data_IF_665545513698
#
_entry.id   IF_665545513698
#
_cell.length_a   1.000
_cell.length_b   1.000
_cell.length_c   1.000
_cell.angle_alpha   90.00
_cell.angle_beta   90.00
_cell.angle_gamma   90.00
#
_symmetry.space_group_name_H-M   'P 1'
#
loop_
_entity.id
_entity.type
_entity.pdbx_description
1 polymer ?
2 non-polymer ?
3 non-polymer ?
4 non-polymer ?
5 water ?
#
# COMPACT_ATOMS: atom_id res chain seq x y z
N UNK A 1 2.70 7.02 17.73
CA UNK A 1 2.14 6.42 18.98
C UNK A 1 2.85 5.11 19.37
N UNK A 2 4.20 5.07 19.28
CA UNK A 2 5.02 3.91 19.82
C UNK A 2 6.41 4.15 20.44
N UNK A 3 6.93 5.40 20.41
CA UNK A 3 8.22 5.83 21.09
C UNK A 3 9.59 5.28 20.55
N UNK A 4 9.63 3.97 20.26
CA UNK A 4 10.63 3.28 19.41
C UNK A 4 10.49 3.75 17.94
N UNK A 5 9.35 4.38 17.66
CA UNK A 5 8.94 4.83 16.35
C UNK A 5 9.30 6.29 16.07
N UNK A 6 10.24 6.83 16.88
CA UNK A 6 10.54 8.29 16.89
C UNK A 6 10.88 8.79 15.47
N UNK A 7 11.90 8.17 14.86
CA UNK A 7 12.37 8.61 13.52
C UNK A 7 11.25 8.46 12.47
N UNK A 8 10.56 7.31 12.49
CA UNK A 8 9.42 7.03 11.62
C UNK A 8 8.32 8.07 11.75
N UNK A 9 8.03 8.51 12.97
CA UNK A 9 6.91 9.44 13.14
C UNK A 9 7.13 10.78 12.49
N UNK A 10 8.39 11.15 12.27
CA UNK A 10 8.70 12.46 11.69
C UNK A 10 8.20 12.48 10.26
N UNK A 11 7.98 11.27 9.72
CA UNK A 11 7.57 11.10 8.34
C UNK A 11 6.07 11.09 8.06
N UNK A 12 5.28 11.11 9.14
CA UNK A 12 3.86 10.72 9.11
C UNK A 12 3.00 11.61 8.19
N UNK A 13 3.18 12.94 8.24
CA UNK A 13 2.34 13.71 7.30
C UNK A 13 2.78 13.58 5.85
N UNK A 14 4.09 13.53 5.63
CA UNK A 14 4.62 13.49 4.26
C UNK A 14 4.20 12.19 3.61
N UNK A 15 4.39 11.06 4.28
CA UNK A 15 3.96 9.76 3.74
C UNK A 15 2.44 9.70 3.46
N UNK A 16 1.63 10.30 4.33
CA UNK A 16 0.17 10.33 4.10
C UNK A 16 -0.21 11.17 2.92
N UNK A 17 0.39 12.36 2.80
CA UNK A 17 0.20 13.21 1.59
C UNK A 17 0.52 12.45 0.34
N UNK A 18 1.67 11.80 0.31
CA UNK A 18 2.09 11.08 -0.89
C UNK A 18 1.04 9.99 -1.18
N UNK A 19 0.66 9.26 -0.12
CA UNK A 19 -0.25 8.13 -0.23
C UNK A 19 -1.51 8.56 -0.93
N UNK A 20 -2.08 9.69 -0.48
CA UNK A 20 -3.31 10.15 -1.11
C UNK A 20 -3.20 10.91 -2.46
N UNK A 21 -2.11 11.67 -2.71
CA UNK A 21 -1.96 12.18 -4.11
C UNK A 21 -1.85 11.04 -5.08
N UNK A 22 -1.12 10.01 -4.69
CA UNK A 22 -0.93 8.89 -5.57
C UNK A 22 -2.30 8.33 -5.90
N UNK A 23 -3.11 8.10 -4.84
CA UNK A 23 -4.49 7.61 -4.96
C UNK A 23 -5.36 8.46 -5.91
N UNK A 24 -5.36 9.79 -5.73
CA UNK A 24 -6.11 10.73 -6.60
C UNK A 24 -5.73 10.55 -8.05
N UNK A 25 -4.41 10.47 -8.33
CA UNK A 25 -3.84 10.27 -9.67
C UNK A 25 -4.27 8.98 -10.31
N UNK A 26 -4.14 7.88 -9.59
CA UNK A 26 -4.41 6.56 -10.15
C UNK A 26 -5.89 6.31 -10.45
N UNK A 27 -6.78 6.89 -9.65
CA UNK A 27 -8.24 6.75 -9.86
C UNK A 27 -8.73 7.55 -11.09
N UNK A 28 -8.12 8.71 -11.36
CA UNK A 28 -8.22 9.35 -12.70
C UNK A 28 -7.81 8.46 -13.90
N UNK A 29 -6.54 8.02 -13.98
CA UNK A 29 -6.15 7.17 -15.10
C UNK A 29 -6.92 5.82 -15.21
N UNK A 30 -7.73 5.45 -14.21
CA UNK A 30 -8.50 4.15 -14.22
C UNK A 30 -9.81 4.18 -13.38
N UNK A 31 -10.84 4.94 -13.85
CA UNK A 31 -11.92 5.47 -13.01
C UNK A 31 -12.92 4.46 -12.46
N UNK A 32 -12.95 3.24 -13.01
CA UNK A 32 -13.97 2.24 -12.63
C UNK A 32 -13.45 0.88 -12.33
N UNK A 33 -12.20 0.87 -11.92
CA UNK A 33 -11.50 -0.40 -11.71
C UNK A 33 -11.08 -0.51 -10.25
N UNK A 34 -10.97 -1.74 -9.78
CA UNK A 34 -10.17 -2.06 -8.59
C UNK A 34 -8.84 -1.26 -8.55
N UNK A 35 -8.58 -0.60 -7.43
CA UNK A 35 -7.25 -0.10 -7.16
C UNK A 35 -6.76 -0.73 -5.89
N UNK A 36 -5.55 -1.31 -5.91
CA UNK A 36 -4.91 -1.84 -4.69
C UNK A 36 -3.40 -1.74 -4.69
N UNK A 37 -2.85 -0.96 -3.76
CA UNK A 37 -1.42 -0.75 -3.67
C UNK A 37 -0.99 -0.49 -2.22
N UNK A 38 0.34 -0.47 -2.02
CA UNK A 38 0.94 -0.16 -0.71
C UNK A 38 1.70 1.17 -0.75
N UNK A 39 1.08 2.27 -0.25
CA UNK A 39 1.81 3.55 -0.23
C UNK A 39 3.19 3.39 0.44
N UNK A 40 3.23 2.78 1.62
CA UNK A 40 4.45 2.75 2.37
C UNK A 40 5.56 2.05 1.60
N UNK A 41 5.19 0.98 0.88
CA UNK A 41 6.08 0.25 0.04
C UNK A 41 6.60 1.10 -1.13
N UNK A 42 5.72 1.87 -1.81
CA UNK A 42 6.19 2.75 -2.88
C UNK A 42 7.09 3.80 -2.30
N UNK A 43 6.66 4.42 -1.21
CA UNK A 43 7.45 5.51 -0.70
C UNK A 43 8.83 5.00 -0.36
N UNK A 44 8.88 3.82 0.23
CA UNK A 44 10.12 3.25 0.70
C UNK A 44 11.04 2.88 -0.48
N UNK A 45 10.51 2.28 -1.57
CA UNK A 45 11.33 1.88 -2.72
C UNK A 45 12.00 3.12 -3.30
N UNK A 46 11.25 4.22 -3.46
CA UNK A 46 11.81 5.47 -3.99
C UNK A 46 12.77 6.23 -3.13
N UNK A 47 12.56 6.22 -1.83
CA UNK A 47 13.47 6.89 -0.92
C UNK A 47 14.80 6.18 -1.02
N UNK A 48 14.74 4.86 -1.12
CA UNK A 48 15.91 4.05 -1.32
C UNK A 48 16.69 4.44 -2.60
N UNK A 49 16.01 4.64 -3.74
CA UNK A 49 16.70 5.21 -4.91
C UNK A 49 17.37 6.52 -4.60
N UNK A 50 16.70 7.36 -3.80
CA UNK A 50 17.30 8.64 -3.44
C UNK A 50 18.70 8.47 -2.82
N UNK A 51 18.93 7.35 -2.13
CA UNK A 51 20.22 7.02 -1.52
C UNK A 51 21.36 7.00 -2.53
N UNK A 52 21.02 6.69 -3.79
CA UNK A 52 21.93 6.75 -4.90
C UNK A 52 21.82 7.91 -5.86
N UNK A 53 20.85 8.82 -5.67
CA UNK A 53 20.60 9.87 -6.63
C UNK A 53 21.35 11.10 -6.22
N UNK A 54 21.59 11.98 -7.18
CA UNK A 54 22.29 13.24 -6.94
C UNK A 54 21.50 14.39 -7.56
N UNK A 55 21.71 15.61 -7.03
CA UNK A 55 21.19 16.83 -7.66
C UNK A 55 19.65 16.82 -7.85
N UNK A 56 19.20 17.10 -9.08
CA UNK A 56 17.80 17.33 -9.35
C UNK A 56 17.05 16.01 -9.41
N UNK A 57 17.74 14.94 -9.84
CA UNK A 57 17.17 13.58 -9.72
C UNK A 57 16.76 13.27 -8.28
N UNK A 58 17.64 13.58 -7.34
CA UNK A 58 17.44 13.28 -5.98
C UNK A 58 16.36 14.16 -5.34
N UNK A 59 16.43 15.46 -5.61
CA UNK A 59 15.47 16.43 -5.07
C UNK A 59 14.05 16.19 -5.55
N UNK A 60 13.89 15.80 -6.81
CA UNK A 60 12.57 15.45 -7.34
C UNK A 60 11.99 14.18 -6.71
N UNK A 61 12.86 13.21 -6.43
CA UNK A 61 12.41 11.97 -5.76
C UNK A 61 11.83 12.37 -4.39
N UNK A 62 12.62 13.11 -3.60
CA UNK A 62 12.25 13.42 -2.22
C UNK A 62 11.04 14.37 -2.17
N UNK A 63 10.97 15.28 -3.13
CA UNK A 63 9.88 16.24 -3.13
C UNK A 63 8.61 15.58 -3.61
N UNK A 64 8.76 14.68 -4.56
CA UNK A 64 7.60 14.03 -5.15
C UNK A 64 7.04 13.08 -4.12
N UNK A 65 7.92 12.60 -3.24
CA UNK A 65 7.48 11.86 -2.07
C UNK A 65 6.82 12.72 -0.98
N UNK A 66 6.59 14.03 -1.27
CA UNK A 66 5.98 15.06 -0.38
C UNK A 66 6.81 15.47 0.84
N UNK A 67 8.13 15.38 0.72
CA UNK A 67 9.02 15.99 1.71
C UNK A 67 9.47 17.40 1.24
N UNK A 68 9.55 18.32 2.20
CA UNK A 68 10.02 19.67 1.89
C UNK A 68 11.41 19.81 2.49
N UNK A 69 12.39 19.81 1.59
CA UNK A 69 13.79 19.72 2.00
C UNK A 69 14.29 20.90 2.83
N UNK A 70 13.61 22.04 2.68
CA UNK A 70 13.91 23.23 3.52
C UNK A 70 13.44 23.03 4.97
N UNK A 71 12.62 22.01 5.25
CA UNK A 71 12.14 21.76 6.62
C UNK A 71 12.50 20.38 7.22
N UNK A 72 13.05 19.46 6.43
CA UNK A 72 13.51 18.15 6.94
C UNK A 72 14.87 17.79 6.29
N UNK A 73 15.81 17.26 7.08
CA UNK A 73 17.08 16.76 6.51
C UNK A 73 16.91 15.44 5.73
N UNK A 74 17.71 15.28 4.67
CA UNK A 74 17.80 13.99 4.01
C UNK A 74 18.19 12.83 4.99
N UNK A 75 19.10 13.11 5.93
CA UNK A 75 19.48 12.16 7.00
C UNK A 75 18.25 11.63 7.71
N UNK A 76 17.31 12.53 8.03
CA UNK A 76 16.11 12.16 8.80
C UNK A 76 15.12 11.29 8.02
N UNK A 77 14.93 11.58 6.74
CA UNK A 77 14.12 10.78 5.82
C UNK A 77 14.63 9.35 5.84
N UNK A 78 15.93 9.13 5.55
CA UNK A 78 16.47 7.76 5.52
C UNK A 78 16.39 7.10 6.90
N UNK A 79 16.61 7.89 7.95
CA UNK A 79 16.51 7.36 9.32
C UNK A 79 15.08 6.93 9.59
N UNK A 80 14.16 7.81 9.16
CA UNK A 80 12.73 7.65 9.24
C UNK A 80 12.30 6.35 8.59
N UNK A 81 12.71 6.16 7.32
CA UNK A 81 12.28 5.00 6.59
C UNK A 81 12.97 3.76 7.12
N UNK A 82 14.22 3.86 7.57
CA UNK A 82 14.79 2.67 8.19
C UNK A 82 13.97 2.24 9.45
N UNK A 83 13.56 3.23 10.20
CA UNK A 83 12.85 2.94 11.44
C UNK A 83 11.48 2.36 11.08
N UNK A 84 10.84 2.94 10.07
CA UNK A 84 9.60 2.42 9.58
C UNK A 84 9.68 0.98 9.09
N UNK A 85 10.63 0.64 8.20
CA UNK A 85 10.70 -0.74 7.69
C UNK A 85 11.02 -1.70 8.82
N UNK A 86 11.93 -1.28 9.68
CA UNK A 86 12.30 -2.12 10.80
C UNK A 86 11.04 -2.48 11.64
N UNK A 87 10.20 -1.49 11.91
CA UNK A 87 9.01 -1.76 12.70
C UNK A 87 7.95 -2.56 12.04
N UNK A 88 7.72 -2.29 10.74
CA UNK A 88 6.77 -3.03 9.93
C UNK A 88 7.18 -4.46 9.64
N UNK A 89 8.49 -4.67 9.45
CA UNK A 89 8.99 -6.00 9.14
C UNK A 89 9.38 -6.83 10.29
N UNK A 90 9.59 -6.22 11.47
CA UNK A 90 10.05 -6.97 12.65
C UNK A 90 9.12 -8.08 13.16
N UNK A 91 9.62 -9.34 13.26
CA UNK A 91 8.95 -10.50 13.86
C UNK A 91 8.31 -10.29 15.25
N UNK A 92 9.04 -9.72 16.22
CA UNK A 92 8.46 -9.45 17.54
C UNK A 92 7.42 -8.31 17.55
N UNK A 93 7.32 -7.54 16.46
CA UNK A 93 6.48 -6.31 16.39
C UNK A 93 5.03 -6.50 15.93
N UNK A 94 4.34 -5.39 15.69
CA UNK A 94 2.90 -5.44 15.53
C UNK A 94 2.24 -5.69 14.19
N UNK A 95 3.03 -5.88 13.13
CA UNK A 95 2.49 -5.91 11.78
C UNK A 95 2.99 -7.12 11.00
N UNK A 96 4.31 -7.33 10.98
CA UNK A 96 4.95 -8.38 10.17
C UNK A 96 4.50 -8.27 8.73
N UNK A 97 4.79 -7.13 8.12
CA UNK A 97 4.21 -6.78 6.85
C UNK A 97 4.99 -7.54 5.76
N UNK A 98 6.26 -7.81 6.04
CA UNK A 98 7.20 -8.38 5.11
C UNK A 98 7.29 -7.68 3.76
N UNK A 99 7.47 -6.37 3.79
CA UNK A 99 7.49 -5.61 2.55
C UNK A 99 8.90 -5.63 2.02
N UNK A 100 9.02 -5.77 0.70
CA UNK A 100 10.33 -6.00 0.07
C UNK A 100 10.54 -5.14 -1.16
N UNK A 101 11.78 -4.65 -1.27
CA UNK A 101 12.34 -3.86 -2.36
C UNK A 101 13.45 -4.64 -3.00
N UNK A 102 13.48 -4.69 -4.33
CA UNK A 102 14.59 -5.31 -5.06
C UNK A 102 14.86 -4.50 -6.31
N UNK A 103 16.14 -4.49 -6.71
CA UNK A 103 16.58 -3.99 -7.99
C UNK A 103 17.22 -5.04 -8.85
N UNK A 104 16.89 -5.02 -10.14
CA UNK A 104 17.47 -5.90 -11.12
C UNK A 104 18.18 -5.01 -12.13
N UNK A 105 19.52 -5.05 -12.11
CA UNK A 105 20.33 -4.07 -12.87
C UNK A 105 21.03 -4.87 -13.99
N UNK A 106 21.07 -4.28 -15.19
CA UNK A 106 21.80 -4.91 -16.30
C UNK A 106 23.24 -5.25 -15.90
N UNK A 107 23.64 -6.47 -16.24
CA UNK A 107 25.03 -6.91 -16.10
C UNK A 107 26.04 -5.94 -16.76
N UNK A 108 25.56 -5.17 -17.73
CA UNK A 108 26.36 -4.19 -18.45
C UNK A 108 26.71 -2.90 -17.66
N UNK A 109 26.30 -2.83 -16.40
CA UNK A 109 26.58 -1.64 -15.60
C UNK A 109 27.28 -2.01 -14.32
N UNK A 110 28.05 -1.05 -13.80
CA UNK A 110 28.81 -1.22 -12.54
C UNK A 110 27.87 -1.01 -11.36
N UNK A 111 28.19 -1.63 -10.24
CA UNK A 111 27.59 -1.25 -8.94
C UNK A 111 28.61 -0.84 -7.86
N UNK A 112 28.30 0.23 -7.15
CA UNK A 112 29.14 0.68 -6.09
C UNK A 112 28.80 -0.09 -4.81
N UNK A 113 29.85 -0.56 -4.13
CA UNK A 113 29.71 -1.14 -2.83
C UNK A 113 29.00 -0.19 -1.85
N UNK A 114 29.26 1.12 -1.99
CA UNK A 114 28.74 2.10 -1.05
C UNK A 114 27.22 2.07 -1.16
N UNK A 115 26.69 2.04 -2.40
CA UNK A 115 25.24 2.00 -2.56
C UNK A 115 24.64 0.67 -2.08
N UNK A 116 25.27 -0.44 -2.45
CA UNK A 116 24.76 -1.72 -1.99
C UNK A 116 24.73 -1.83 -0.46
N UNK A 117 25.71 -1.25 0.26
CA UNK A 117 25.81 -1.39 1.72
C UNK A 117 24.77 -0.44 2.35
N UNK A 118 24.74 0.82 1.93
CA UNK A 118 23.82 1.80 2.43
C UNK A 118 22.39 1.36 2.25
N UNK A 119 22.09 0.83 1.05
CA UNK A 119 20.74 0.47 0.74
C UNK A 119 20.39 -0.84 1.45
N UNK A 120 21.36 -1.72 1.74
CA UNK A 120 21.02 -2.89 2.50
C UNK A 120 20.75 -2.49 3.96
N UNK A 121 21.63 -1.67 4.52
CA UNK A 121 21.53 -1.33 5.95
C UNK A 121 20.25 -0.58 6.19
N UNK A 122 19.97 0.42 5.35
CA UNK A 122 18.80 1.27 5.57
C UNK A 122 17.48 0.65 5.15
N UNK A 123 17.49 -0.08 4.04
CA UNK A 123 16.27 -0.36 3.30
C UNK A 123 16.17 -1.83 3.06
N UNK A 124 17.07 -2.62 3.64
CA UNK A 124 17.08 -4.08 3.36
C UNK A 124 17.05 -4.43 1.83
N UNK A 125 17.65 -3.61 0.97
CA UNK A 125 17.69 -3.88 -0.47
C UNK A 125 18.44 -5.17 -0.82
N UNK A 126 17.78 -5.95 -1.68
CA UNK A 126 18.48 -7.01 -2.43
C UNK A 126 18.63 -6.54 -3.84
N UNK A 127 19.87 -6.57 -4.36
CA UNK A 127 20.15 -6.14 -5.74
C UNK A 127 20.69 -7.32 -6.56
N UNK A 128 20.28 -7.43 -7.81
CA UNK A 128 20.63 -8.59 -8.70
C UNK A 128 21.16 -8.10 -10.04
N UNK A 129 22.29 -8.66 -10.45
CA UNK A 129 22.85 -8.48 -11.80
C UNK A 129 21.96 -9.32 -12.68
N UNK A 130 21.47 -8.70 -13.73
CA UNK A 130 20.47 -9.38 -14.53
C UNK A 130 20.83 -9.25 -16.00
N UNK A 131 20.81 -10.38 -16.69
CA UNK A 131 20.99 -10.41 -18.14
C UNK A 131 19.63 -10.28 -18.82
N UNK A 132 19.25 -9.03 -19.10
CA UNK A 132 17.99 -8.73 -19.78
C UNK A 132 17.92 -9.15 -21.29
N UNK A 133 19.06 -9.53 -21.89
CA UNK A 133 19.12 -10.10 -23.21
C UNK A 133 18.86 -11.60 -23.19
N UNK A 134 18.26 -12.07 -22.10
CA UNK A 134 17.71 -13.39 -22.05
C UNK A 134 16.37 -13.17 -21.38
N UNK A 135 15.43 -12.43 -22.07
CA UNK A 135 14.13 -12.08 -21.49
C UNK A 135 13.40 -13.24 -20.83
N UNK A 136 13.31 -14.37 -21.54
CA UNK A 136 12.70 -15.59 -21.03
C UNK A 136 13.28 -15.96 -19.68
N UNK A 137 14.59 -16.18 -19.63
CA UNK A 137 15.25 -16.68 -18.45
C UNK A 137 15.26 -15.58 -17.32
N UNK A 138 15.41 -14.29 -17.69
CA UNK A 138 15.28 -13.14 -16.76
C UNK A 138 13.90 -13.17 -16.08
N UNK A 139 12.85 -13.10 -16.91
CA UNK A 139 11.44 -13.26 -16.44
C UNK A 139 11.21 -14.42 -15.52
N UNK A 140 11.62 -15.61 -15.95
CA UNK A 140 11.42 -16.78 -15.12
C UNK A 140 12.19 -16.62 -13.77
N UNK A 141 13.39 -16.05 -13.80
CA UNK A 141 14.17 -15.98 -12.57
C UNK A 141 13.70 -14.88 -11.62
N UNK A 142 13.23 -13.78 -12.19
CA UNK A 142 12.62 -12.72 -11.41
C UNK A 142 11.32 -13.19 -10.73
N UNK A 143 10.45 -13.87 -11.49
CA UNK A 143 9.17 -14.32 -10.96
C UNK A 143 9.30 -15.43 -9.94
N UNK A 144 10.31 -16.27 -10.13
CA UNK A 144 10.66 -17.28 -9.15
C UNK A 144 11.14 -16.64 -7.86
N UNK A 145 11.83 -15.50 -8.03
CA UNK A 145 12.37 -14.77 -6.90
C UNK A 145 11.22 -14.22 -6.05
N UNK A 146 10.27 -13.55 -6.72
CA UNK A 146 9.08 -12.98 -6.04
C UNK A 146 8.28 -14.09 -5.41
N UNK A 147 8.11 -15.20 -6.12
CA UNK A 147 7.38 -16.30 -5.59
C UNK A 147 8.01 -16.90 -4.33
N UNK A 148 9.32 -17.06 -4.35
CA UNK A 148 9.98 -17.74 -3.28
C UNK A 148 10.00 -16.83 -2.04
N UNK A 149 10.19 -15.54 -2.31
CA UNK A 149 10.32 -14.49 -1.31
C UNK A 149 8.96 -14.34 -0.56
N UNK A 150 7.86 -14.65 -1.24
CA UNK A 150 6.53 -14.38 -0.69
C UNK A 150 5.84 -15.67 -0.27
N UNK A 151 6.65 -16.71 -0.06
CA UNK A 151 6.14 -18.05 0.29
C UNK A 151 4.95 -18.47 -0.57
N UNK A 152 5.00 -18.09 -1.84
CA UNK A 152 4.03 -18.55 -2.77
C UNK A 152 2.96 -17.55 -3.02
N UNK A 153 2.80 -16.56 -2.15
CA UNK A 153 1.65 -15.61 -2.21
C UNK A 153 1.59 -14.66 -3.38
N UNK A 154 2.72 -14.37 -4.00
CA UNK A 154 2.78 -13.49 -5.16
C UNK A 154 3.68 -14.17 -6.17
N UNK A 155 3.17 -14.34 -7.39
CA UNK A 155 3.93 -14.92 -8.50
C UNK A 155 3.80 -13.91 -9.67
N UNK A 156 4.53 -14.13 -10.75
CA UNK A 156 4.33 -13.34 -11.99
C UNK A 156 4.35 -11.84 -11.85
N UNK A 157 5.33 -11.32 -11.12
CA UNK A 157 5.62 -9.90 -11.11
C UNK A 157 5.78 -9.26 -12.49
N UNK A 158 6.63 -9.82 -13.36
CA UNK A 158 6.90 -9.22 -14.69
C UNK A 158 6.58 -10.21 -15.84
N UNK A 159 6.24 -9.69 -17.02
CA UNK A 159 5.90 -10.45 -18.25
C UNK A 159 6.37 -9.59 -19.40
N UNK A 160 6.98 -10.20 -20.42
CA UNK A 160 7.52 -9.47 -21.62
C UNK A 160 8.39 -8.24 -21.24
N UNK A 161 9.64 -8.47 -20.82
CA UNK A 161 10.51 -7.38 -20.38
C UNK A 161 11.41 -6.88 -21.49
N UNK A 162 11.40 -5.57 -21.73
CA UNK A 162 12.27 -4.99 -22.79
C UNK A 162 13.76 -5.46 -22.67
N UNK A 163 14.34 -6.08 -23.74
CA UNK A 163 15.75 -6.53 -23.65
C UNK A 163 16.77 -5.41 -23.48
N UNK A 164 16.36 -4.18 -23.68
CA UNK A 164 17.17 -3.03 -23.35
C UNK A 164 17.00 -2.41 -21.92
N UNK A 165 16.43 -3.19 -20.98
CA UNK A 165 16.13 -2.71 -19.63
C UNK A 165 17.47 -2.42 -18.98
N UNK A 166 17.57 -1.24 -18.41
CA UNK A 166 18.76 -0.91 -17.68
C UNK A 166 18.56 -1.39 -16.23
N UNK A 167 17.48 -0.94 -15.59
CA UNK A 167 17.14 -1.29 -14.18
C UNK A 167 15.63 -1.42 -13.98
N UNK A 168 15.25 -2.53 -13.39
CA UNK A 168 13.94 -2.79 -12.87
C UNK A 168 13.92 -2.55 -11.34
N UNK A 169 13.12 -1.61 -10.85
CA UNK A 169 12.87 -1.48 -9.40
C UNK A 169 11.61 -2.22 -9.08
N UNK A 170 11.72 -3.27 -8.28
CA UNK A 170 10.54 -4.03 -7.82
C UNK A 170 10.16 -3.71 -6.32
N UNK A 171 8.90 -3.29 -6.04
CA UNK A 171 8.40 -3.42 -4.66
C UNK A 171 7.17 -4.28 -4.61
N UNK A 172 7.15 -5.16 -3.61
CA UNK A 172 6.06 -6.05 -3.48
C UNK A 172 5.81 -6.34 -2.01
N UNK A 173 4.58 -6.74 -1.71
CA UNK A 173 4.13 -6.91 -0.31
C UNK A 173 2.83 -7.68 -0.33
N UNK A 174 2.79 -8.71 0.50
CA UNK A 174 1.59 -9.50 0.75
C UNK A 174 1.21 -9.29 2.25
N UNK A 175 -0.10 -9.21 2.54
CA UNK A 175 -0.56 -9.13 3.90
C UNK A 175 -1.85 -9.91 4.06
N UNK A 176 -1.98 -10.53 5.22
CA UNK A 176 -3.26 -11.05 5.73
C UNK A 176 -3.30 -10.76 7.22
N UNK A 177 -4.32 -10.01 7.63
CA UNK A 177 -4.33 -9.67 9.01
C UNK A 177 -5.07 -10.72 9.80
N UNK A 178 -4.74 -10.82 11.08
CA UNK A 178 -5.65 -11.48 11.98
C UNK A 178 -6.59 -10.46 12.69
N UNK A 179 -7.90 -10.70 12.59
CA UNK A 179 -8.90 -9.79 13.15
C UNK A 179 -8.91 -9.75 14.69
N UNK A 180 -8.90 -8.56 15.29
CA UNK A 180 -9.06 -8.49 16.76
C UNK A 180 -10.40 -9.13 17.20
N UNK A 181 -11.47 -8.85 16.44
CA UNK A 181 -12.80 -9.38 16.60
C UNK A 181 -13.10 -10.24 15.39
N UNK A 182 -12.94 -11.55 15.52
CA UNK A 182 -13.21 -12.45 14.36
C UNK A 182 -14.67 -12.47 13.92
N UNK A 183 -14.90 -12.65 12.62
CA UNK A 183 -16.22 -12.93 12.08
C UNK A 183 -16.50 -14.42 12.39
N UNK A 184 -17.76 -14.80 12.65
CA UNK A 184 -18.07 -16.22 12.93
C UNK A 184 -18.26 -16.92 11.59
N UNK A 185 -17.40 -17.89 11.30
CA UNK A 185 -17.43 -18.53 9.97
C UNK A 185 -18.72 -19.31 9.69
N UNK A 186 -19.36 -19.87 10.72
CA UNK A 186 -20.68 -20.56 10.55
C UNK A 186 -21.62 -19.65 9.76
N UNK A 187 -21.54 -18.32 9.96
CA UNK A 187 -22.49 -17.34 9.34
C UNK A 187 -22.10 -16.64 8.04
N UNK A 188 -20.96 -17.00 7.46
CA UNK A 188 -20.61 -16.49 6.12
C UNK A 188 -21.54 -17.18 5.12
N UNK A 189 -22.19 -16.42 4.24
CA UNK A 189 -23.11 -16.93 3.22
C UNK A 189 -22.91 -16.12 1.97
N UNK A 190 -23.15 -16.72 0.80
CA UNK A 190 -23.01 -16.04 -0.48
C UNK A 190 -24.14 -15.04 -0.66
N UNK A 191 -23.77 -13.77 -0.83
CA UNK A 191 -24.73 -12.70 -0.95
C UNK A 191 -24.35 -11.86 -2.15
N UNK A 192 -25.22 -10.94 -2.51
CA UNK A 192 -25.05 -10.19 -3.69
C UNK A 192 -24.24 -8.95 -3.43
N UNK A 193 -23.36 -8.63 -4.39
CA UNK A 193 -22.55 -7.43 -4.36
C UNK A 193 -22.85 -6.69 -5.63
N UNK A 194 -23.12 -5.39 -5.50
CA UNK A 194 -23.59 -4.58 -6.62
C UNK A 194 -22.47 -3.71 -7.13
N UNK A 195 -21.82 -4.21 -8.19
CA UNK A 195 -20.74 -3.51 -8.88
C UNK A 195 -21.14 -2.23 -9.62
N UNK A 196 -22.23 -2.26 -10.44
CA UNK A 196 -22.46 -1.26 -11.58
C UNK A 196 -23.66 -0.25 -11.70
N UNK A 197 -24.90 -0.70 -11.59
CA UNK A 197 -25.25 -2.09 -11.69
C UNK A 197 -25.98 -2.31 -13.01
N UNK A 198 -25.19 -2.28 -14.09
CA UNK A 198 -25.34 -3.28 -15.14
C UNK A 198 -24.70 -4.65 -14.65
N UNK A 199 -23.98 -4.64 -13.52
CA UNK A 199 -23.29 -5.87 -12.97
C UNK A 199 -23.46 -6.16 -11.48
N UNK A 200 -23.61 -7.44 -11.17
CA UNK A 200 -23.97 -7.96 -9.85
C UNK A 200 -23.30 -9.29 -9.66
N UNK A 201 -22.59 -9.47 -8.56
CA UNK A 201 -21.81 -10.71 -8.40
C UNK A 201 -22.14 -11.37 -7.06
N UNK A 202 -21.84 -12.66 -6.94
CA UNK A 202 -21.98 -13.26 -5.66
C UNK A 202 -20.62 -13.37 -4.96
N UNK A 203 -20.59 -13.04 -3.67
CA UNK A 203 -19.37 -12.89 -2.89
C UNK A 203 -19.66 -13.57 -1.56
N UNK A 204 -18.67 -14.27 -0.96
CA UNK A 204 -18.97 -14.74 0.40
C UNK A 204 -18.95 -13.56 1.40
N UNK A 205 -20.13 -13.21 1.90
CA UNK A 205 -20.33 -12.07 2.78
C UNK A 205 -20.23 -12.54 4.24
N UNK A 206 -19.22 -12.04 4.95
CA UNK A 206 -18.99 -12.43 6.33
C UNK A 206 -19.92 -11.59 7.17
N UNK A 207 -20.15 -12.04 8.41
CA UNK A 207 -21.13 -11.46 9.32
C UNK A 207 -20.60 -11.50 10.72
N UNK A 208 -20.88 -10.42 11.41
CA UNK A 208 -20.55 -10.32 12.81
C UNK A 208 -21.47 -9.29 13.47
N UNK A 209 -21.85 -9.53 14.71
CA UNK A 209 -22.63 -8.55 15.49
C UNK A 209 -21.82 -8.06 16.69
N UNK A 210 -21.70 -6.75 16.90
CA UNK A 210 -20.91 -6.29 18.04
C UNK A 210 -20.61 -4.83 17.93
N UNK A 211 -19.82 -4.29 18.87
CA UNK A 211 -19.50 -2.87 18.89
C UNK A 211 -18.27 -2.54 18.02
N UNK A 212 -18.44 -1.70 17.00
CA UNK A 212 -17.35 -1.30 16.15
C UNK A 212 -17.23 0.21 16.02
N UNK A 213 -16.01 0.70 15.80
CA UNK A 213 -15.79 2.09 15.54
C UNK A 213 -16.56 2.44 14.31
N UNK A 214 -17.30 3.54 14.41
CA UNK A 214 -18.22 3.95 13.37
C UNK A 214 -18.24 5.47 13.26
N UNK A 215 -18.46 5.96 12.04
CA UNK A 215 -18.70 7.38 11.82
C UNK A 215 -19.36 7.54 10.49
N UNK A 216 -20.34 8.46 10.40
CA UNK A 216 -20.95 8.83 9.12
C UNK A 216 -20.52 10.25 8.84
N UNK A 217 -19.88 10.60 7.70
CA UNK A 217 -19.97 12.04 7.29
C UNK A 217 -20.98 12.37 6.24
N UNK A 218 -21.73 13.46 6.52
CA UNK A 218 -22.73 13.94 5.57
C UNK A 218 -22.01 14.57 4.39
N UNK A 219 -21.07 15.48 4.68
CA UNK A 219 -20.20 16.10 3.65
C UNK A 219 -19.79 15.08 2.58
N UNK A 220 -19.32 13.90 3.01
CA UNK A 220 -18.87 12.96 2.04
C UNK A 220 -19.82 11.85 1.67
N UNK A 221 -20.89 11.69 2.45
CA UNK A 221 -21.92 10.65 2.17
C UNK A 221 -21.36 9.23 2.27
N UNK A 222 -20.60 9.04 3.35
CA UNK A 222 -19.79 7.84 3.59
C UNK A 222 -20.06 7.25 4.93
N UNK A 223 -20.22 5.95 4.97
CA UNK A 223 -20.22 5.26 6.24
C UNK A 223 -18.80 4.78 6.44
N UNK A 224 -18.22 5.03 7.63
CA UNK A 224 -16.88 4.59 7.99
C UNK A 224 -16.99 3.56 9.11
N UNK A 225 -16.42 2.37 8.90
CA UNK A 225 -16.30 1.40 9.97
C UNK A 225 -14.82 1.04 10.11
N UNK A 226 -14.34 1.04 11.35
CA UNK A 226 -12.96 0.72 11.60
C UNK A 226 -12.81 -0.54 12.47
N UNK A 227 -12.01 -1.49 11.99
CA UNK A 227 -11.82 -2.80 12.60
C UNK A 227 -10.35 -2.94 12.90
N UNK A 228 -10.01 -3.34 14.13
CA UNK A 228 -8.60 -3.56 14.45
C UNK A 228 -8.18 -4.93 14.02
N UNK A 229 -6.94 -4.98 13.57
CA UNK A 229 -6.20 -6.24 13.56
C UNK A 229 -5.52 -6.51 14.92
N UNK A 230 -5.29 -7.78 15.22
CA UNK A 230 -4.33 -8.17 16.26
C UNK A 230 -3.02 -7.54 15.92
N UNK A 231 -2.35 -7.01 16.92
CA UNK A 231 -1.11 -6.31 16.64
C UNK A 231 -1.46 -4.86 16.57
N UNK A 232 -0.83 -4.11 15.69
CA UNK A 232 -1.04 -2.68 15.67
C UNK A 232 -1.72 -2.16 14.38
N UNK A 233 -1.92 -3.02 13.37
CA UNK A 233 -2.59 -2.62 12.12
C UNK A 233 -4.05 -2.40 12.38
N UNK A 234 -4.67 -1.53 11.61
CA UNK A 234 -6.10 -1.28 11.70
C UNK A 234 -6.68 -1.05 10.29
N UNK A 235 -7.93 -1.43 10.08
CA UNK A 235 -8.58 -1.22 8.77
C UNK A 235 -9.77 -0.26 8.82
N UNK A 236 -9.75 0.81 8.02
CA UNK A 236 -10.93 1.72 7.80
C UNK A 236 -11.67 1.27 6.56
N UNK A 237 -12.96 0.96 6.71
CA UNK A 237 -13.76 0.42 5.61
C UNK A 237 -14.74 1.52 5.31
N UNK A 238 -14.69 2.04 4.08
CA UNK A 238 -15.40 3.26 3.71
C UNK A 238 -16.37 2.93 2.62
N UNK A 239 -17.65 3.10 2.95
CA UNK A 239 -18.79 2.74 2.09
C UNK A 239 -19.41 4.06 1.65
N UNK A 240 -19.10 4.55 0.43
CA UNK A 240 -19.82 5.73 -0.04
C UNK A 240 -21.21 5.32 -0.55
N UNK A 241 -22.18 6.25 -0.39
CA UNK A 241 -23.51 6.15 -1.03
C UNK A 241 -23.39 5.98 -2.57
N UNK A 242 -24.28 5.18 -3.18
CA UNK A 242 -24.42 5.13 -4.67
C UNK A 242 -24.36 6.54 -5.27
N UNK A 243 -23.45 6.74 -6.21
CA UNK A 243 -23.22 8.04 -6.85
C UNK A 243 -22.18 8.91 -6.16
N UNK A 244 -21.56 8.45 -5.07
CA UNK A 244 -20.65 9.35 -4.33
C UNK A 244 -19.16 8.97 -4.32
N UNK A 245 -18.82 7.86 -4.97
CA UNK A 245 -17.43 7.42 -5.10
C UNK A 245 -16.50 8.45 -5.77
N UNK A 246 -16.85 8.97 -6.97
CA UNK A 246 -15.99 9.94 -7.72
C UNK A 246 -15.62 11.08 -6.77
N UNK A 247 -16.63 11.54 -6.04
CA UNK A 247 -16.46 12.68 -5.15
C UNK A 247 -15.48 12.38 -3.97
N UNK A 248 -15.66 11.21 -3.35
CA UNK A 248 -14.78 10.70 -2.31
C UNK A 248 -13.31 10.57 -2.79
N UNK A 249 -13.11 9.86 -3.93
CA UNK A 249 -11.81 9.82 -4.64
C UNK A 249 -11.12 11.17 -4.76
N UNK A 250 -11.83 12.20 -5.22
CA UNK A 250 -11.23 13.51 -5.52
C UNK A 250 -10.89 14.34 -4.28
N UNK A 251 -11.45 13.98 -3.14
CA UNK A 251 -11.29 14.76 -1.92
C UNK A 251 -10.33 14.08 -0.98
N UNK A 252 -10.27 12.74 -1.04
CA UNK A 252 -9.72 11.97 0.06
C UNK A 252 -8.26 12.41 0.32
N UNK A 253 -7.99 12.82 1.53
CA UNK A 253 -6.65 13.28 1.85
C UNK A 253 -6.48 12.98 3.34
N UNK A 254 -5.34 13.31 3.92
CA UNK A 254 -5.07 12.92 5.27
C UNK A 254 -5.88 13.67 6.33
N UNK A 255 -6.42 14.81 5.93
CA UNK A 255 -7.26 15.61 6.80
C UNK A 255 -8.62 14.89 6.95
N UNK A 256 -9.18 14.41 5.83
CA UNK A 256 -10.34 13.54 5.87
C UNK A 256 -10.14 12.34 6.83
N UNK A 257 -8.96 11.71 6.76
CA UNK A 257 -8.65 10.57 7.63
C UNK A 257 -8.67 11.00 9.09
N UNK A 258 -8.03 12.13 9.41
CA UNK A 258 -7.94 12.61 10.78
C UNK A 258 -9.32 13.00 11.33
N UNK A 259 -10.14 13.62 10.49
CA UNK A 259 -11.55 13.88 10.79
C UNK A 259 -12.22 12.57 11.22
N UNK A 260 -12.15 11.55 10.36
CA UNK A 260 -12.77 10.27 10.69
C UNK A 260 -12.32 9.71 12.04
N UNK A 261 -11.02 9.60 12.23
CA UNK A 261 -10.56 8.93 13.41
C UNK A 261 -10.83 9.75 14.69
N UNK A 262 -10.88 11.09 14.56
CA UNK A 262 -11.23 11.96 15.67
C UNK A 262 -12.67 11.70 16.13
N UNK A 263 -13.54 11.33 15.19
CA UNK A 263 -14.96 11.17 15.44
C UNK A 263 -15.53 9.74 15.48
N UNK A 264 -14.71 8.71 15.36
CA UNK A 264 -15.22 7.33 15.50
C UNK A 264 -15.69 7.08 16.91
N UNK A 265 -16.77 6.32 17.05
CA UNK A 265 -17.29 5.92 18.38
C UNK A 265 -17.77 4.53 18.20
N UNK A 266 -17.60 3.71 19.24
CA UNK A 266 -18.10 2.32 19.25
C UNK A 266 -19.63 2.33 19.19
N UNK A 267 -20.18 1.60 18.22
CA UNK A 267 -21.62 1.46 18.00
C UNK A 267 -21.91 -0.03 17.84
N UNK A 268 -22.88 -0.54 18.59
CA UNK A 268 -23.31 -1.93 18.38
C UNK A 268 -24.12 -2.05 17.07
N UNK A 269 -23.80 -3.07 16.27
CA UNK A 269 -24.33 -3.20 14.90
C UNK A 269 -24.20 -4.59 14.32
N UNK A 270 -24.95 -4.78 13.24
CA UNK A 270 -24.80 -5.93 12.40
C UNK A 270 -23.91 -5.52 11.26
N UNK A 271 -22.82 -6.27 11.11
CA UNK A 271 -21.77 -5.94 10.13
C UNK A 271 -21.65 -7.08 9.14
N UNK A 272 -21.78 -6.69 7.88
CA UNK A 272 -21.64 -7.57 6.77
C UNK A 272 -20.48 -7.06 5.94
N UNK A 273 -19.51 -7.94 5.73
CA UNK A 273 -18.28 -7.54 5.04
C UNK A 273 -17.76 -8.69 4.20
N UNK A 274 -17.39 -8.45 2.94
CA UNK A 274 -17.04 -9.62 2.11
C UNK A 274 -15.70 -10.35 2.52
N UNK A 275 -15.69 -11.68 2.50
CA UNK A 275 -14.48 -12.47 2.42
C UNK A 275 -13.99 -12.38 0.99
N UNK A 276 -12.78 -11.85 0.80
CA UNK A 276 -12.19 -11.68 -0.53
C UNK A 276 -10.63 -11.56 -0.52
N UNK A 277 -10.03 -11.51 -1.71
CA UNK A 277 -8.56 -11.35 -1.91
C UNK A 277 -8.43 -10.39 -3.01
N UNK A 278 -7.40 -9.56 -2.96
CA UNK A 278 -7.17 -8.60 -4.02
C UNK A 278 -5.65 -8.38 -4.35
N UNK A 279 -5.29 -8.24 -5.64
CA UNK A 279 -3.94 -7.87 -6.13
C UNK A 279 -4.02 -6.55 -6.83
N UNK A 280 -3.00 -5.74 -6.69
CA UNK A 280 -2.81 -4.65 -7.63
C UNK A 280 -1.40 -4.81 -8.17
N UNK A 281 -1.24 -4.56 -9.47
CA UNK A 281 0.06 -4.78 -10.11
C UNK A 281 0.29 -3.67 -11.07
N UNK A 282 1.21 -2.77 -10.79
CA UNK A 282 1.33 -1.61 -11.67
C UNK A 282 2.77 -1.26 -12.07
N UNK A 283 2.95 -0.81 -13.31
CA UNK A 283 4.14 -0.08 -13.67
C UNK A 283 3.78 1.38 -13.37
N UNK A 284 4.46 2.01 -12.41
CA UNK A 284 4.02 3.27 -11.79
C UNK A 284 4.75 4.56 -12.21
N UNK A 285 5.58 4.45 -13.25
CA UNK A 285 6.32 5.57 -13.85
C UNK A 285 5.48 6.79 -14.18
N UNK A 286 4.40 6.65 -14.98
CA UNK A 286 3.60 7.80 -15.41
C UNK A 286 3.10 8.55 -14.23
N UNK A 287 2.62 7.77 -13.24
CA UNK A 287 1.94 8.28 -12.07
C UNK A 287 2.95 9.13 -11.35
N UNK A 288 4.17 8.58 -11.17
CA UNK A 288 5.20 9.33 -10.48
C UNK A 288 5.72 10.50 -11.32
N UNK A 289 5.78 10.34 -12.64
CA UNK A 289 6.12 11.47 -13.54
C UNK A 289 5.13 12.62 -13.29
N UNK A 290 3.83 12.29 -13.34
CA UNK A 290 2.76 13.25 -13.05
C UNK A 290 2.94 13.82 -11.65
N UNK A 291 3.54 13.10 -10.71
CA UNK A 291 3.72 13.69 -9.37
C UNK A 291 4.99 14.49 -9.21
N UNK A 292 5.71 14.64 -10.32
CA UNK A 292 6.89 15.46 -10.37
C UNK A 292 8.22 14.71 -10.27
N UNK A 293 8.18 13.38 -10.45
CA UNK A 293 9.42 12.58 -10.42
C UNK A 293 9.71 12.22 -11.86
N UNK A 294 10.70 12.92 -12.45
CA UNK A 294 10.86 12.96 -13.90
C UNK A 294 12.20 12.43 -14.37
N UNK A 295 13.27 13.09 -13.93
CA UNK A 295 14.64 12.87 -14.40
C UNK A 295 15.14 11.46 -14.17
N UNK A 296 14.68 10.83 -13.08
CA UNK A 296 15.08 9.47 -12.73
C UNK A 296 14.72 8.47 -13.81
N UNK A 297 13.68 8.80 -14.57
CA UNK A 297 13.24 7.91 -15.64
C UNK A 297 13.91 8.20 -17.00
N UNK A 298 14.63 9.31 -17.07
CA UNK A 298 15.13 9.80 -18.34
C UNK A 298 16.65 9.71 -18.38
N UNK A 299 17.19 10.05 -19.54
CA UNK A 299 18.61 10.07 -19.73
C UNK A 299 19.25 11.24 -19.03
N UNK A 300 18.45 12.00 -18.31
CA UNK A 300 19.02 13.09 -17.55
C UNK A 300 19.18 12.67 -16.09
N UNK A 301 18.81 11.41 -15.76
CA UNK A 301 18.99 10.84 -14.39
C UNK A 301 20.42 10.96 -13.95
N UNK A 302 20.64 11.44 -12.72
CA UNK A 302 21.95 11.30 -12.06
C UNK A 302 21.79 10.26 -10.95
N UNK A 303 21.99 9.00 -11.32
CA UNK A 303 22.12 7.89 -10.35
C UNK A 303 23.60 7.46 -10.10
N UNK A 304 24.49 8.47 -10.04
CA UNK A 304 25.92 8.20 -10.00
C UNK A 304 26.34 7.59 -8.67
N UNK A 305 25.54 7.83 -7.62
CA UNK A 305 25.66 7.15 -6.34
C UNK A 305 25.43 5.67 -6.41
N UNK A 306 24.82 5.16 -7.50
CA UNK A 306 24.61 3.69 -7.68
C UNK A 306 25.75 3.00 -8.43
N UNK A 307 26.12 3.57 -9.59
CA UNK A 307 27.04 2.91 -10.52
C UNK A 307 28.42 3.58 -10.47
N UNK A 308 28.49 4.76 -9.85
CA UNK A 308 29.67 5.62 -9.97
C UNK A 308 29.79 6.43 -11.27
N UNK A 309 28.85 6.29 -12.21
CA UNK A 309 28.88 7.15 -13.43
C UNK A 309 27.49 7.61 -13.71
N UNK A 310 27.35 8.66 -14.54
CA UNK A 310 25.98 9.08 -14.85
C UNK A 310 25.43 8.29 -16.07
N UNK A 311 25.28 6.99 -15.93
CA UNK A 311 24.87 6.10 -16.99
C UNK A 311 23.59 5.31 -16.71
N UNK A 312 22.95 5.53 -15.55
CA UNK A 312 21.84 4.67 -15.14
C UNK A 312 20.55 5.46 -15.09
N UNK A 313 19.43 4.79 -15.31
CA UNK A 313 18.10 5.40 -15.16
C UNK A 313 17.15 4.27 -14.83
N UNK A 314 15.97 4.60 -14.34
CA UNK A 314 15.04 3.55 -13.95
C UNK A 314 14.25 3.24 -15.18
N UNK A 315 14.38 2.03 -15.70
CA UNK A 315 13.65 1.64 -16.91
C UNK A 315 12.17 1.35 -16.60
N UNK A 316 11.94 0.66 -15.49
CA UNK A 316 10.66 0.09 -15.16
C UNK A 316 10.67 -0.02 -13.62
N UNK A 317 9.58 0.43 -12.98
CA UNK A 317 9.27 0.16 -11.56
C UNK A 317 7.94 -0.50 -11.50
N UNK A 318 7.94 -1.77 -11.08
CA UNK A 318 6.74 -2.57 -10.85
C UNK A 318 6.45 -2.64 -9.36
N UNK A 319 5.21 -2.30 -8.99
CA UNK A 319 4.71 -2.47 -7.63
C UNK A 319 3.58 -3.48 -7.57
N UNK A 320 3.67 -4.50 -6.72
CA UNK A 320 2.54 -5.43 -6.57
C UNK A 320 2.18 -5.59 -5.09
N UNK A 321 0.92 -5.29 -4.75
CA UNK A 321 0.42 -5.47 -3.38
C UNK A 321 -0.66 -6.53 -3.38
N UNK A 322 -0.70 -7.32 -2.33
CA UNK A 322 -1.61 -8.40 -2.29
C UNK A 322 -2.15 -8.61 -0.87
N UNK A 323 -3.42 -8.92 -0.78
CA UNK A 323 -4.12 -8.94 0.50
C UNK A 323 -5.14 -10.03 0.51
N UNK A 324 -5.17 -10.79 1.57
CA UNK A 324 -6.34 -11.63 1.79
C UNK A 324 -7.13 -11.14 3.00
N UNK A 325 -8.47 -11.24 2.85
CA UNK A 325 -9.42 -10.94 3.91
C UNK A 325 -10.34 -12.12 4.11
N UNK A 326 -10.38 -12.59 5.34
CA UNK A 326 -11.33 -13.61 5.69
C UNK A 326 -11.77 -13.52 7.18
N UNK A 327 -12.47 -14.55 7.71
CA UNK A 327 -13.11 -14.50 9.04
C UNK A 327 -12.15 -14.50 10.21
N UNK A 328 -10.92 -14.97 10.02
CA UNK A 328 -10.02 -15.29 11.16
C UNK A 328 -9.45 -14.04 11.83
N UNK A 329 -9.23 -13.99 13.13
CA UNK A 329 -9.08 -15.12 14.03
C UNK A 329 -8.72 -14.50 15.34
N UNK A 330 -8.60 -15.31 16.38
CA UNK A 330 -8.70 -14.86 17.79
C UNK A 330 -7.71 -13.79 18.22
N UNK A 336 -15.68 -13.52 28.42
CA UNK A 336 -15.36 -12.18 28.92
C UNK A 336 -16.52 -11.62 29.84
N UNK A 337 -16.24 -10.52 30.55
CA UNK A 337 -16.89 -10.12 31.81
C UNK A 337 -17.75 -8.84 31.76
N UNK A 338 -17.57 -8.07 30.67
CA UNK A 338 -18.30 -6.83 30.35
C UNK A 338 -18.89 -6.86 28.94
N UNK A 339 -20.23 -6.79 28.88
CA UNK A 339 -20.97 -6.79 27.60
C UNK A 339 -22.10 -5.79 27.58
N UNK A 340 -22.19 -5.01 26.51
CA UNK A 340 -23.22 -4.00 26.38
C UNK A 340 -24.60 -4.65 26.30
N UNK A 341 -25.60 -3.95 26.86
CA UNK A 341 -27.04 -4.24 26.65
C UNK A 341 -27.56 -3.35 25.50
N UNK A 342 -27.60 -3.89 24.26
CA UNK A 342 -27.84 -3.06 23.07
C UNK A 342 -29.33 -2.73 22.88
N UNK A 343 -29.61 -1.73 22.05
CA UNK A 343 -30.98 -1.34 21.67
C UNK A 343 -31.63 -2.47 20.86
N UNK A 344 -32.96 -2.54 20.96
CA UNK A 344 -33.76 -3.62 20.37
C UNK A 344 -33.57 -3.84 18.85
N UNK A 345 -33.35 -2.78 18.08
CA UNK A 345 -33.19 -2.90 16.62
C UNK A 345 -31.88 -2.26 16.18
N UNK A 346 -30.77 -2.93 16.47
CA UNK A 346 -29.45 -2.32 16.16
C UNK A 346 -29.27 -2.06 14.64
N UNK A 347 -28.41 -1.09 14.29
CA UNK A 347 -28.14 -0.81 12.84
C UNK A 347 -27.50 -2.00 12.16
N UNK A 348 -27.65 -2.05 10.83
CA UNK A 348 -26.99 -3.04 10.00
C UNK A 348 -26.18 -2.26 8.98
N UNK A 349 -24.89 -2.55 8.84
CA UNK A 349 -24.05 -1.99 7.75
C UNK A 349 -23.57 -3.15 6.88
N UNK A 350 -23.81 -3.03 5.59
CA UNK A 350 -23.49 -4.11 4.68
C UNK A 350 -22.61 -3.61 3.52
N UNK A 351 -21.37 -4.07 3.45
CA UNK A 351 -20.48 -3.60 2.38
C UNK A 351 -20.80 -4.44 1.15
N UNK A 352 -21.78 -4.00 0.39
CA UNK A 352 -22.26 -4.84 -0.67
C UNK A 352 -22.31 -4.03 -1.94
N UNK A 353 -21.74 -2.86 -1.90
CA UNK A 353 -21.48 -2.13 -3.11
C UNK A 353 -20.02 -1.53 -3.01
N UNK A 354 -19.51 -0.85 -4.05
CA UNK A 354 -18.09 -0.52 -3.97
C UNK A 354 -17.70 0.34 -2.76
N UNK A 355 -16.51 0.05 -2.22
CA UNK A 355 -16.00 0.65 -0.98
C UNK A 355 -14.47 0.79 -0.99
N UNK A 356 -13.93 1.63 -0.13
CA UNK A 356 -12.53 1.69 0.11
C UNK A 356 -12.16 0.86 1.31
N UNK A 357 -10.96 0.24 1.24
CA UNK A 357 -10.33 -0.36 2.40
C UNK A 357 -8.92 0.28 2.63
N UNK A 358 -8.74 0.92 3.79
CA UNK A 358 -7.48 1.62 4.06
C UNK A 358 -6.85 0.98 5.29
N UNK A 359 -5.63 0.47 5.14
CA UNK A 359 -5.02 -0.28 6.23
C UNK A 359 -3.86 0.53 6.71
N UNK A 360 -3.84 0.79 8.01
CA UNK A 360 -2.77 1.59 8.64
C UNK A 360 -2.05 0.83 9.76
N UNK A 361 -0.82 1.27 10.06
CA UNK A 361 -0.19 0.87 11.33
C UNK A 361 -0.37 1.95 12.42
N UNK A 362 -0.96 1.57 13.57
CA UNK A 362 -1.14 2.48 14.73
C UNK A 362 0.15 2.84 15.49
N UNK A 363 1.16 1.95 15.48
CA UNK A 363 2.52 2.25 16.03
C UNK A 363 3.36 3.24 15.25
N UNK A 364 3.20 3.32 13.93
CA UNK A 364 3.98 4.29 13.15
C UNK A 364 3.12 5.31 12.42
N UNK A 365 1.81 5.20 12.60
CA UNK A 365 0.87 6.03 11.85
C UNK A 365 1.17 6.11 10.36
N UNK A 366 1.32 4.96 9.73
CA UNK A 366 1.58 4.93 8.29
C UNK A 366 0.49 4.16 7.59
N UNK A 367 0.21 4.60 6.37
CA UNK A 367 -0.70 3.89 5.49
C UNK A 367 0.01 2.72 4.83
N UNK A 368 -0.48 1.53 5.18
CA UNK A 368 0.04 0.29 4.63
C UNK A 368 -0.65 -0.07 3.32
N UNK A 369 -1.96 0.09 3.22
CA UNK A 369 -2.63 -0.30 1.96
C UNK A 369 -3.77 0.63 1.63
N UNK A 370 -3.95 0.89 0.33
CA UNK A 370 -5.10 1.65 -0.14
C UNK A 370 -5.82 0.79 -1.19
N UNK A 371 -7.08 0.45 -0.90
CA UNK A 371 -7.85 -0.41 -1.77
C UNK A 371 -9.10 0.35 -2.15
N UNK A 372 -9.48 0.26 -3.41
CA UNK A 372 -10.77 0.68 -3.85
C UNK A 372 -11.27 -0.60 -4.44
N UNK A 373 -12.27 -1.20 -3.81
CA UNK A 373 -12.81 -2.49 -4.21
C UNK A 373 -14.12 -2.20 -4.91
N UNK A 374 -14.13 -2.26 -6.24
CA UNK A 374 -15.38 -2.17 -7.00
C UNK A 374 -15.93 -3.58 -7.28
N UNK A 375 -15.07 -4.59 -7.30
CA UNK A 375 -15.54 -5.94 -7.56
C UNK A 375 -14.67 -6.96 -6.83
N UNK A 376 -15.15 -7.46 -5.67
CA UNK A 376 -14.33 -8.35 -4.89
C UNK A 376 -14.21 -9.78 -5.48
N UNK A 377 -14.75 -10.03 -6.67
CA UNK A 377 -14.60 -11.38 -7.28
C UNK A 377 -13.56 -11.47 -8.41
N UNK A 378 -13.14 -10.29 -8.91
CA UNK A 378 -11.93 -10.07 -9.69
C UNK A 378 -10.79 -9.99 -8.69
#
# INVERSE_FOLDING_TARGET
SNAEAMAALKLVPNNADFAFQFFREVTQEAPNKNIFYSPVSISTAFAMLALGARSATQSQILEGLAFNLTEIQEKEIHEGFHNLIHMLNHPEGGVQLNMMNAIFVTAALALLRKFLDDAKALYQLEAFTTDFNKPTEAEKQINDYIERKTHGKITNLVKDMDPQTVMLLASFVYFKGSWEKPFEAEHTEEREFFVDAETTVKVPMMYQMGRFDFYFDEELSCTVVRLHYNGSATAFLVLPAKGKMKQLEQTLDKETIQKWSDHLFQRFMNLYFPKFSISGSYEISNTLRKMGIVDVFTNQADLSGITGSPDLKVSKVVHKASLDVDEKGTEAAAATAVEIMPISFPPTIEFSHPFLMLIFDRDTNSTLFIGKIVNPTITS
#
